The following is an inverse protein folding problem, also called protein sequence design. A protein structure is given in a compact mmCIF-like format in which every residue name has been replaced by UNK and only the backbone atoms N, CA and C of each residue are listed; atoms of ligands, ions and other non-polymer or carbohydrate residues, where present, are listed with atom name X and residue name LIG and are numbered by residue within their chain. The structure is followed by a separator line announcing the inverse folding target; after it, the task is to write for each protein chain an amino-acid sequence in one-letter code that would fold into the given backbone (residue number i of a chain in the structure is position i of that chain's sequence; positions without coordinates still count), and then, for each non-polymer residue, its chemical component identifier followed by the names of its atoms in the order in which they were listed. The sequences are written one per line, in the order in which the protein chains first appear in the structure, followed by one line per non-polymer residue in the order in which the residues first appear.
data_IF_842140877613
#
_entry.id   IF_842140877613
#
_cell.length_a   1.000
_cell.length_b   1.000
_cell.length_c   1.000
_cell.angle_alpha   90.00
_cell.angle_beta   90.00
_cell.angle_gamma   90.00
#
_symmetry.space_group_name_H-M   'P 1'
#
loop_
_entity.id
_entity.type
_entity.pdbx_description
1 polymer ?
#
# COMPACT_ATOMS: atom_id res chain seq x y z
N UNK A 1 -28.99 12.29 21.19
CA UNK A 1 -28.66 11.63 19.64
C UNK A 1 -27.24 11.65 19.47
N UNK A 2 -26.09 10.64 19.80
CA UNK A 2 -24.85 10.86 19.66
C UNK A 2 -24.79 10.02 17.90
N UNK A 3 -24.28 10.78 17.30
CA UNK A 3 -24.30 10.36 15.89
C UNK A 3 -22.63 10.07 15.59
N UNK A 4 -22.49 8.76 14.86
CA UNK A 4 -20.80 7.83 15.34
C UNK A 4 -20.52 8.73 14.52
N UNK A 5 -19.20 9.40 14.92
CA UNK A 5 -18.22 9.82 13.60
C UNK A 5 -18.15 8.62 12.91
N UNK A 6 -17.82 9.77 11.36
CA UNK A 6 -17.94 8.70 10.52
C UNK A 6 -16.44 8.52 10.70
N UNK A 7 -16.16 6.74 10.16
CA UNK A 7 -14.66 6.48 9.98
C UNK A 7 -13.74 7.53 9.34
N UNK A 8 -12.96 7.69 10.13
CA UNK A 8 -11.98 8.31 9.46
C UNK A 8 -12.10 8.40 7.95
N UNK A 9 -11.71 9.52 7.73
CA UNK A 9 -11.44 9.76 6.23
C UNK A 9 -9.93 9.39 6.20
N UNK A 10 -9.36 7.99 6.18
CA UNK A 10 -7.90 7.43 5.88
C UNK A 10 -7.84 8.07 4.67
N UNK A 11 -7.12 8.84 4.27
CA UNK A 11 -6.85 9.52 2.93
C UNK A 11 -6.58 8.65 2.00
N UNK A 12 -7.00 8.60 0.91
CA UNK A 12 -7.09 7.27 -0.11
C UNK A 12 -5.42 7.68 -0.71
N UNK A 13 -5.10 6.64 -0.18
CA UNK A 13 -3.07 6.10 -0.63
C UNK A 13 -3.83 6.00 -2.71
N UNK A 14 -3.14 7.86 -2.95
CA UNK A 14 -3.00 8.06 -4.22
C UNK A 14 -1.42 7.55 -4.75
N UNK A 15 -0.43 7.58 -3.73
CA UNK A 15 0.55 7.12 -4.56
C UNK A 15 1.58 5.97 -3.78
N UNK A 16 2.11 4.98 -4.37
CA UNK A 16 2.83 4.06 -4.20
C UNK A 16 3.59 4.32 -2.88
N UNK A 17 4.35 3.94 -1.69
CA UNK A 17 5.12 4.26 -0.84
C UNK A 17 6.48 4.37 -1.34
N UNK A 18 7.64 5.01 -1.20
CA UNK A 18 9.10 5.41 -1.76
C UNK A 18 9.45 3.81 -2.23
N UNK A 19 9.20 2.48 -1.21
CA UNK A 19 9.70 1.50 -1.18
C UNK A 19 9.35 0.64 -2.30
N UNK A 20 8.63 0.80 -2.46
CA UNK A 20 7.67 0.18 -3.69
C UNK A 20 8.52 0.14 -5.06
N UNK A 21 8.91 -1.27 -5.98
CA UNK A 21 7.80 -2.49 -5.42
C UNK A 21 9.10 -3.05 -4.76
N UNK A 22 9.88 -3.05 -4.00
CA UNK A 22 10.74 -3.59 -2.87
C UNK A 22 9.79 -4.71 -1.96
N UNK A 23 9.19 -5.27 -1.64
CA UNK A 23 8.52 -6.25 -1.06
C UNK A 23 9.53 -7.25 0.04
N UNK A 24 9.30 -7.43 1.16
CA UNK A 24 10.03 -8.16 2.29
C UNK A 24 9.09 -9.97 2.03
N UNK A 25 10.44 -10.70 1.53
CA UNK A 25 9.02 -11.83 1.56
C UNK A 25 8.22 -12.33 2.58
N UNK A 26 8.65 -12.00 4.04
CA UNK A 26 7.20 -11.66 5.03
C UNK A 26 5.91 -11.55 4.57
N UNK A 27 6.28 -10.15 3.64
CA UNK A 27 4.97 -9.49 3.39
C UNK A 27 4.94 -9.92 1.65
N UNK A 28 5.20 -11.21 1.41
CA UNK A 28 5.00 -10.93 -0.02
C UNK A 28 3.34 -11.45 -0.17
N UNK A 29 2.42 -11.99 0.69
CA UNK A 29 1.36 -12.71 0.11
C UNK A 29 0.21 -11.26 0.00
N UNK A 30 0.79 -10.23 0.70
CA UNK A 30 -0.08 -9.25 1.16
C UNK A 30 -0.01 -7.97 -0.37
N UNK A 31 1.22 -8.46 -0.58
CA UNK A 31 2.22 -7.65 -1.81
C UNK A 31 1.11 -8.24 -3.04
N UNK A 32 1.52 -9.61 -3.42
CA UNK A 32 0.70 -10.29 -4.46
C UNK A 32 -0.55 -10.36 -4.58
N UNK A 33 -1.28 -10.18 -3.48
CA UNK A 33 -2.91 -9.83 -3.49
C UNK A 33 -3.26 -8.17 -3.70
N UNK A 34 -2.65 -7.52 -3.74
CA UNK A 34 -2.24 -5.94 -3.71
C UNK A 34 -1.95 -5.87 -5.63
N UNK A 35 -0.88 -6.99 -5.93
CA UNK A 35 -0.39 -6.79 -7.08
C UNK A 35 -1.57 -6.87 -8.01
N UNK A 36 -2.40 -8.46 -8.02
CA UNK A 36 -3.34 -9.15 -8.52
C UNK A 36 -4.68 -8.32 -8.99
N UNK A 37 -5.23 -7.19 -7.38
CA UNK A 37 -6.08 -6.15 -7.48
C UNK A 37 -5.67 -5.69 -8.20
N UNK A 38 -4.80 -4.80 -8.08
CA UNK A 38 -3.87 -3.44 -9.47
C UNK A 38 -3.89 -4.07 -10.41
N UNK A 39 -3.18 -5.28 -10.89
CA UNK A 39 -3.35 -5.94 -12.39
C UNK A 39 -4.56 -6.18 -13.00
N UNK A 40 -5.71 -6.35 -12.34
CA UNK A 40 -7.10 -6.51 -12.60
C UNK A 40 -7.80 -5.38 -12.97
N UNK A 41 -7.27 -4.60 -11.81
CA UNK A 41 -7.99 -2.59 -12.56
C UNK A 41 -7.01 -1.77 -13.29
N UNK A 42 -5.84 -2.14 -13.42
CA UNK A 42 -4.68 -1.36 -14.03
C UNK A 42 -4.58 -2.09 -15.62
N UNK A 43 -5.36 -1.87 -15.85
CA UNK A 43 -5.59 -2.15 -17.40
C UNK A 43 -5.05 -0.94 -18.50
N UNK A 44 -4.12 -0.61 -18.38
CA UNK A 44 -3.54 0.21 -18.78
C UNK A 44 -3.69 0.55 -20.71
N UNK A 45 -4.49 1.15 -21.11
CA UNK A 45 -4.83 1.38 -22.19
C UNK A 45 -4.08 2.00 -23.14
N UNK A 46 -2.88 2.71 -22.32
CA UNK A 46 -1.74 3.78 -22.95
C UNK A 46 -0.38 3.59 -21.50
N UNK A 47 0.84 3.70 -21.62
CA UNK A 47 1.73 3.42 -20.66
C UNK A 47 1.96 4.59 -20.26
N UNK A 48 0.94 5.86 -20.31
CA UNK A 48 1.23 7.12 -19.87
C UNK A 48 0.14 7.25 -19.06
N UNK A 49 -1.17 6.28 -18.91
CA UNK A 49 -2.32 6.76 -18.00
C UNK A 49 -2.13 6.15 -16.59
N UNK A 50 -1.73 7.40 -15.94
CA UNK A 50 -1.22 7.79 -14.55
C UNK A 50 -2.81 7.79 -13.89
N UNK A 51 -3.80 8.03 -14.43
CA UNK A 51 -5.39 8.03 -14.11
C UNK A 51 -6.05 6.73 -13.99
N UNK A 52 -5.93 5.66 -14.73
CA UNK A 52 -6.25 4.40 -14.80
C UNK A 52 -5.79 3.49 -13.66
N UNK A 53 -4.05 3.91 -12.73
CA UNK A 53 -3.30 3.48 -12.14
C UNK A 53 -3.99 3.91 -11.28
N UNK A 54 -4.30 5.41 -10.47
CA UNK A 54 -5.07 5.85 -9.59
C UNK A 54 -6.22 5.07 -9.37
N UNK A 55 -7.33 5.37 -9.95
CA UNK A 55 -8.33 4.91 -9.76
C UNK A 55 -8.19 3.00 -9.51
N UNK A 56 -7.45 2.32 -10.34
CA UNK A 56 -6.83 0.93 -9.61
C UNK A 56 -6.44 1.08 -8.19
N UNK A 57 -5.57 1.94 -7.90
CA UNK A 57 -5.36 2.40 -6.19
C UNK A 57 -6.32 2.35 -5.25
N UNK A 58 -7.22 3.14 -5.94
CA UNK A 58 -8.65 3.73 -5.13
C UNK A 58 -9.69 2.07 -4.92
N UNK A 59 -9.68 1.26 -5.60
CA UNK A 59 -10.07 0.37 -5.79
C UNK A 59 -9.48 -0.85 -4.38
N UNK A 60 -8.17 -0.62 -4.67
CA UNK A 60 -7.03 -1.89 -4.63
C UNK A 60 -6.47 -1.08 -2.45
N UNK A 61 -7.54 -0.13 -2.19
CA UNK A 61 -7.05 0.93 -0.76
C UNK A 61 -6.37 -0.01 0.82
N UNK A 62 -7.66 -1.42 0.44
CA UNK A 62 -7.68 -2.49 1.44
C UNK A 62 -6.20 -2.90 1.75
N UNK A 63 -5.72 -3.58 0.32
CA UNK A 63 -4.60 -4.59 0.05
C UNK A 63 -3.71 -4.08 0.32
N UNK A 64 -3.32 -2.21 -0.67
CA UNK A 64 -2.38 -1.59 -0.22
C UNK A 64 -1.96 -1.07 1.10
N UNK A 65 -3.13 -1.23 2.13
CA UNK A 65 -2.86 -0.82 3.42
C UNK A 65 -2.26 -1.93 4.15
N UNK A 66 -3.01 -3.19 3.76
CA UNK A 66 -2.15 -4.23 4.62
C UNK A 66 -0.88 -4.66 3.93
N UNK A 67 -0.57 -4.31 2.97
CA UNK A 67 1.26 -4.32 2.63
C UNK A 67 2.22 -3.52 2.82
N UNK A 68 1.39 -1.99 2.91
CA UNK A 68 1.85 -0.64 3.78
C UNK A 68 2.70 -1.05 5.30
N UNK A 69 1.29 -1.81 5.80
CA UNK A 69 1.73 -1.99 7.48
C UNK A 69 2.64 -2.88 7.50
N UNK A 70 2.22 -3.89 6.75
CA UNK A 70 3.49 -4.87 6.75
C UNK A 70 5.06 -4.91 6.82
N UNK A 71 5.07 -3.79 5.48
CA UNK A 71 6.03 -3.11 5.45
C UNK A 71 6.66 -2.38 6.21
N UNK A 72 5.88 -1.25 6.83
CA UNK A 72 6.69 -0.57 7.96
C UNK A 72 6.76 -0.92 9.24
N UNK A 73 6.05 -2.07 9.56
CA UNK A 73 6.48 -2.82 10.60
C UNK A 73 8.17 -3.51 10.57
N UNK A 74 8.01 -4.18 9.50
CA UNK A 74 9.44 -4.69 8.65
C UNK A 74 10.90 -3.73 9.12
N UNK A 75 9.96 -2.26 7.69
CA UNK A 75 11.17 -1.08 8.06
C UNK A 75 11.43 -0.46 9.10
N UNK A 76 10.50 -0.72 10.14
CA UNK A 76 10.35 -0.34 11.64
C UNK A 76 11.80 -1.39 12.46
N UNK A 77 11.32 -2.57 12.45
CA UNK A 77 12.14 -3.65 13.11
C UNK A 77 13.70 -3.34 12.40
N UNK A 78 13.47 -3.42 11.24
CA UNK A 78 14.91 -3.09 10.42
C UNK A 78 15.96 -1.82 11.36
N UNK A 79 14.96 -0.75 11.30
CA UNK A 79 15.81 0.50 11.64
C UNK A 79 15.91 0.54 12.82
N UNK A 80 15.23 -0.09 14.05
CA UNK A 80 15.55 -0.62 15.33
C UNK A 80 16.70 -1.45 15.71
N UNK A 81 17.40 -1.73 14.73
CA UNK A 81 18.68 -2.58 14.72
C UNK A 81 19.59 -1.75 14.45
N UNK A 82 19.58 -0.03 14.02
CA UNK A 82 20.65 0.11 13.47
C UNK A 82 20.92 1.25 14.37
N UNK A 83 20.16 1.82 15.65
CA UNK A 83 20.24 2.70 16.80
C UNK A 83 20.78 2.02 17.72
N UNK A 84 21.33 0.62 17.81
CA UNK A 84 21.97 0.00 18.36
C UNK A 84 23.36 0.03 18.67
N UNK A 85 24.21 0.66 17.66
CA UNK A 85 25.30 0.75 17.04
C UNK A 85 25.72 2.04 16.84
N UNK A 86 25.39 2.97 17.67
CA UNK A 86 25.57 4.14 17.82
C UNK A 86 25.82 4.36 19.44
#
# INVERSE_FOLDING_TARGET
MTQPLPPAREKAITRLPQYFPTSCKQCATQTDTFFRCFEAHAVMMDGHDVTTAKTSLQHCQTELREYMTCMEKYLAAKNKHWWKVW
#
